data_IF_220714450503
#
_entry.id   IF_220714450503
#
_cell.length_a   1.000
_cell.length_b   1.000
_cell.length_c   1.000
_cell.angle_alpha   90.00
_cell.angle_beta   90.00
_cell.angle_gamma   90.00
#
_symmetry.space_group_name_H-M   'P 1'
#
loop_
_entity.id
_entity.type
_entity.pdbx_description
1 polymer ?
#
# COMPACT_ATOMS: atom_id res chain seq x y z
N UNK A 1 31.19 16.65 4.10
CA UNK A 1 29.35 16.14 5.10
C UNK A 1 28.32 16.70 4.03
N UNK A 2 28.24 17.26 3.28
CA UNK A 2 27.24 17.47 1.88
C UNK A 2 27.31 16.99 1.10
N UNK A 3 28.06 15.39 1.00
CA UNK A 3 28.63 14.58 0.10
C UNK A 3 27.73 13.37 0.44
N UNK A 4 27.55 13.39 1.79
CA UNK A 4 27.00 12.41 2.59
C UNK A 4 25.61 12.35 2.13
N UNK A 5 25.38 13.90 2.30
CA UNK A 5 23.92 14.19 2.76
C UNK A 5 23.16 13.65 1.48
N UNK A 6 23.86 14.34 0.22
CA UNK A 6 23.41 13.95 -1.25
C UNK A 6 23.15 12.73 -1.50
N UNK A 7 23.63 11.72 -1.23
CA UNK A 7 23.84 10.09 -0.85
C UNK A 7 22.71 9.68 -0.16
N UNK A 8 22.26 10.06 0.48
CA UNK A 8 21.07 9.89 1.93
C UNK A 8 19.55 10.19 0.96
N UNK A 9 19.43 11.16 0.39
CA UNK A 9 18.22 11.49 -0.70
C UNK A 9 17.86 10.53 -1.48
N UNK A 10 18.45 9.55 -2.36
CA UNK A 10 17.93 8.63 -2.31
C UNK A 10 17.44 7.19 -1.56
N UNK A 11 17.81 7.20 -1.00
CA UNK A 11 18.00 5.98 0.44
C UNK A 11 16.68 5.95 1.08
N UNK A 12 16.39 7.42 1.44
CA UNK A 12 15.19 7.94 2.12
C UNK A 12 14.13 7.74 1.34
N UNK A 13 13.96 8.34 -0.12
CA UNK A 13 13.02 8.44 -1.04
C UNK A 13 12.49 6.73 -1.30
N UNK A 14 13.76 5.82 -1.69
CA UNK A 14 13.05 4.68 -1.73
C UNK A 14 12.40 4.13 -0.75
N UNK A 15 13.10 3.93 0.78
CA UNK A 15 12.37 3.59 1.77
C UNK A 15 10.92 4.01 2.07
N UNK A 16 10.43 4.98 2.27
CA UNK A 16 9.56 5.96 2.07
C UNK A 16 8.39 5.29 0.77
N UNK A 17 8.90 5.72 -0.34
CA UNK A 17 8.17 4.95 -1.09
C UNK A 17 7.69 3.34 -1.09
N UNK A 18 8.69 2.14 -0.97
CA UNK A 18 8.64 0.72 -0.41
C UNK A 18 7.71 1.02 0.61
N UNK A 19 7.59 2.16 2.03
CA UNK A 19 6.51 1.93 3.01
C UNK A 19 5.01 2.51 2.15
N UNK A 20 5.31 3.31 1.57
CA UNK A 20 3.97 3.71 0.89
C UNK A 20 3.46 2.59 0.21
N UNK A 21 4.01 2.11 -0.88
CA UNK A 21 3.40 1.21 -1.28
C UNK A 21 2.73 -0.86 -0.73
N UNK A 22 3.67 -0.95 0.26
CA UNK A 22 3.48 -1.34 1.17
C UNK A 22 1.94 -1.32 1.98
N UNK A 23 1.91 -0.26 2.58
CA UNK A 23 0.55 0.23 3.13
C UNK A 23 -1.02 -0.05 1.82
N UNK A 24 -0.28 0.56 0.85
CA UNK A 24 -1.62 0.57 -0.42
C UNK A 24 -2.00 -0.96 -0.48
N UNK A 25 -0.69 -1.62 -0.41
CA UNK A 25 -0.67 -3.14 -0.82
C UNK A 25 -1.98 -3.72 0.50
N UNK A 26 -1.17 -3.56 1.29
CA UNK A 26 -1.99 -4.28 2.38
C UNK A 26 -3.62 -3.85 2.74
N UNK A 27 -4.02 -2.14 2.29
CA UNK A 27 -4.93 -1.56 2.37
C UNK A 27 -6.05 -2.42 1.39
N UNK A 28 -5.21 -2.92 -0.09
CA UNK A 28 -6.01 -3.50 -1.10
C UNK A 28 -5.97 -5.11 -0.78
N UNK A 29 -5.26 -5.70 0.09
CA UNK A 29 -5.50 -7.17 0.53
C UNK A 29 -6.73 -6.96 1.48
N UNK A 30 -6.76 -6.06 2.51
CA UNK A 30 -7.81 -5.66 3.46
C UNK A 30 -8.97 -5.84 2.64
N UNK A 31 -9.23 -5.28 1.33
CA UNK A 31 -9.97 -4.88 1.25
C UNK A 31 -11.06 -3.72 1.77
N UNK A 32 -10.28 -2.82 1.97
CA UNK A 32 -11.24 -1.59 2.83
C UNK A 32 -11.48 -0.91 1.88
N UNK A 33 -10.94 -0.83 0.40
CA UNK A 33 -10.80 0.01 -0.70
C UNK A 33 -12.10 -0.08 -1.15
N UNK A 34 -13.05 1.24 -1.27
CA UNK A 34 -14.09 1.09 -1.47
C UNK A 34 -13.94 2.07 -3.37
N UNK A 35 -14.72 1.82 -4.14
CA UNK A 35 -14.65 2.47 -5.15
C UNK A 35 -14.57 3.62 -5.48
N UNK A 36 -14.76 4.70 -4.47
CA UNK A 36 -14.17 6.45 -4.48
C UNK A 36 -12.56 6.13 -4.10
N UNK A 37 -12.05 5.26 -3.20
CA UNK A 37 -10.82 5.37 -2.61
C UNK A 37 -9.77 4.81 -3.91
N UNK A 38 -10.11 3.85 -4.72
CA UNK A 38 -9.74 3.10 -5.78
C UNK A 38 -9.69 4.26 -6.73
N UNK A 39 -10.35 5.19 -6.88
CA UNK A 39 -10.43 6.17 -7.86
C UNK A 39 -9.38 7.12 -7.77
N UNK A 40 -9.49 7.41 -6.54
CA UNK A 40 -8.71 8.45 -5.63
C UNK A 40 -7.01 7.96 -5.89
N UNK A 41 -7.18 6.66 -5.25
CA UNK A 41 -5.43 6.37 -5.79
C UNK A 41 -5.34 6.09 -6.69
N UNK A 42 -6.36 5.62 -7.79
CA UNK A 42 -5.71 5.91 -9.41
C UNK A 42 -5.70 7.29 -9.70
N UNK A 43 -6.32 8.25 -9.41
CA UNK A 43 -5.39 9.71 -9.57
C UNK A 43 -4.11 9.94 -9.11
N UNK A 44 -3.93 9.87 -7.96
CA UNK A 44 -2.53 9.86 -7.00
C UNK A 44 -1.70 9.00 -8.04
N UNK A 45 -1.67 8.05 -8.20
CA UNK A 45 -1.03 6.92 -9.30
C UNK A 45 -0.85 7.74 -10.63
N UNK A 46 -2.07 8.49 -11.37
CA UNK A 46 -1.19 9.31 -12.32
C UNK A 46 -0.79 10.60 -12.34
N UNK A 47 -0.45 10.92 -11.11
CA UNK A 47 0.39 12.09 -10.81
C UNK A 47 1.61 11.74 -10.68
N UNK A 48 1.96 11.06 -9.73
CA UNK A 48 3.47 10.36 -9.86
C UNK A 48 3.75 9.96 -10.53
N UNK A 49 3.09 9.10 -11.78
CA UNK A 49 3.52 9.11 -13.59
C UNK A 49 3.85 10.40 -13.92
N UNK A 50 3.18 11.24 -13.63
CA UNK A 50 4.01 12.39 -14.22
C UNK A 50 5.50 13.10 -13.79
N UNK A 51 5.68 12.59 -12.72
CA UNK A 51 6.88 12.49 -12.13
C UNK A 51 8.23 11.73 -12.44
N UNK A 52 7.68 10.31 -12.94
CA UNK A 52 8.56 9.37 -13.03
C UNK A 52 8.63 8.38 -14.18
N UNK A 53 7.75 9.37 -14.69
CA UNK A 53 7.28 8.40 -16.12
C UNK A 53 6.88 6.63 -16.33
N UNK A 54 7.45 6.74 -17.09
CA UNK A 54 7.14 4.73 -17.32
C UNK A 54 7.87 3.89 -16.09
N UNK A 55 8.52 4.29 -16.27
CA UNK A 55 9.27 3.50 -14.40
C UNK A 55 7.85 3.18 -13.51
N UNK A 56 7.30 4.31 -13.43
CA UNK A 56 6.19 4.02 -12.56
C UNK A 56 5.21 2.89 -12.85
N UNK A 57 4.56 2.92 -13.67
CA UNK A 57 4.01 1.72 -14.16
C UNK A 57 4.16 0.06 -13.99
N UNK A 58 5.85 0.38 -14.99
CA UNK A 58 6.33 -1.33 -14.12
C UNK A 58 6.70 -0.99 -13.19
N UNK A 59 7.16 -0.74 -12.01
CA UNK A 59 7.01 -0.79 -10.46
C UNK A 59 5.85 -0.84 -9.47
N UNK A 60 5.00 0.14 -9.80
CA UNK A 60 3.74 -0.68 -9.31
C UNK A 60 2.67 -1.14 -10.48
N UNK A 61 3.09 -2.10 -11.38
CA UNK A 61 1.85 -2.60 -12.05
C UNK A 61 1.34 -3.54 -11.48
N UNK A 62 1.65 -4.46 -10.11
CA UNK A 62 0.55 -5.04 -9.53
C UNK A 62 -0.77 -4.02 -8.87
N UNK A 63 -0.23 -3.00 -8.46
CA UNK A 63 -1.20 -1.83 -7.72
C UNK A 63 -1.96 -1.33 -8.77
N UNK A 64 -2.10 -1.12 -10.07
CA UNK A 64 -2.66 -0.82 -11.06
C UNK A 64 -3.72 -1.29 -11.64
N UNK A 65 -3.38 -3.03 -12.06
CA UNK A 65 -4.02 -4.23 -11.44
C UNK A 65 -5.03 -4.29 -11.03
N UNK A 66 -5.12 -4.01 -9.48
CA UNK A 66 -5.91 -4.60 -8.57
C UNK A 66 -6.70 -3.00 -8.30
N UNK A 67 -6.37 -2.24 -8.91
CA UNK A 67 -6.93 -1.35 -8.51
C UNK A 67 -8.15 -0.93 -9.77
N UNK A 68 -8.09 -0.98 -11.40
CA UNK A 68 -8.88 -1.54 -12.31
C UNK A 68 -9.81 -2.62 -11.66
N UNK A 69 -9.60 -3.69 -10.98
CA UNK A 69 -10.17 -4.59 -10.70
C UNK A 69 -11.06 -4.64 -9.73
N UNK A 70 -10.75 -3.32 -8.77
CA UNK A 70 -11.53 -2.49 -7.81
C UNK A 70 -12.18 -1.97 -8.44
N UNK A 71 -12.35 -0.88 -9.65
CA UNK A 71 -13.10 -0.16 -9.61
C UNK A 71 -14.39 -0.58 -10.77
N UNK A 72 -14.30 -1.65 -11.44
CA UNK A 72 -14.95 -2.65 -12.17
C UNK A 72 -16.03 -3.08 -11.03
N UNK A 73 -15.35 -3.80 -10.27
CA UNK A 73 -16.11 -4.98 -9.22
C UNK A 73 -16.96 -3.82 -8.04
N UNK A 74 -16.30 -3.03 -7.49
CA UNK A 74 -16.81 -2.16 -6.62
C UNK A 74 -17.11 -2.44 -5.36
N UNK A 75 -16.51 -3.86 -4.99
CA UNK A 75 -16.14 -3.98 -3.88
C UNK A 75 -15.35 -5.33 -3.96
N UNK A 76 -14.46 -5.43 -3.02
CA UNK A 76 -13.61 -6.81 -2.96
C UNK A 76 -14.55 -8.24 -2.84
N UNK A 77 -14.09 -9.10 -3.82
CA UNK A 77 -15.26 -10.25 -3.98
C UNK A 77 -15.17 -11.20 -2.30
N UNK A 78 -13.91 -10.79 -2.03
CA UNK A 78 -13.64 -11.41 -0.63
C UNK A 78 -14.83 -10.32 0.62
N UNK A 79 -15.73 -11.43 1.32
CA UNK A 79 -16.43 -10.71 2.72
C UNK A 79 -15.22 -10.99 3.22
N UNK A 80 -14.72 -9.46 4.19
CA UNK A 80 -13.68 -9.37 4.86
C UNK A 80 -13.84 -10.04 5.56
N UNK A 81 -12.81 -10.63 6.76
CA UNK A 81 -13.03 -11.15 8.15
C UNK A 81 -13.05 -10.58 9.00
N UNK A 82 -12.94 -8.77 8.73
CA UNK A 82 -13.47 -7.70 9.36
C UNK A 82 -15.46 -7.67 9.47
N UNK A 83 -15.94 -8.56 8.96
CA UNK A 83 -17.55 -9.07 9.06
C UNK A 83 -17.85 -10.22 10.08
N UNK A 84 -16.75 -10.71 10.72
CA UNK A 84 -16.57 -11.59 11.49
C UNK A 84 -16.84 -10.95 13.04
N UNK A 85 -16.54 -9.89 13.39
CA UNK A 85 -16.97 -9.31 14.51
C UNK A 85 -18.36 -7.60 14.42
N UNK A 86 -19.09 -8.00 15.35
CA UNK A 86 -20.14 -7.63 15.95
C UNK A 86 -20.15 -5.86 15.86
N UNK A 87 -19.01 -5.45 16.01
CA UNK A 87 -18.90 -3.89 16.75
C UNK A 87 -17.45 -3.12 15.71
N UNK A 88 -18.15 -2.30 15.19
CA UNK A 88 -17.03 -1.06 14.41
C UNK A 88 -15.84 -1.20 14.54
N UNK A 89 -15.93 -1.34 16.27
CA UNK A 89 -14.29 -0.84 17.15
C UNK A 89 -13.27 -1.90 16.80
N UNK A 90 -14.07 -3.36 17.01
CA UNK A 90 -13.77 -4.84 16.75
C UNK A 90 -12.91 -4.75 15.95
N UNK A 91 -13.24 -4.16 14.16
CA UNK A 91 -13.04 -3.84 13.35
C UNK A 91 -11.76 -3.20 13.02
N UNK A 92 -11.62 -2.50 13.19
CA UNK A 92 -10.69 -0.80 13.09
C UNK A 92 -9.95 -1.62 13.99
N UNK A 93 -9.95 -2.11 15.45
CA UNK A 93 -8.25 -2.59 16.28
C UNK A 93 -8.12 -3.99 15.81
N UNK A 94 -8.70 -5.36 15.05
CA UNK A 94 -8.28 -5.96 14.25
C UNK A 94 -7.33 -5.65 12.90
N UNK A 95 -7.91 -4.67 12.29
CA UNK A 95 -7.00 -3.92 11.04
C UNK A 95 -5.44 -3.86 11.69
N UNK A 96 -5.69 -2.76 12.33
CA UNK A 96 -4.92 -2.31 12.87
C UNK A 96 -3.83 -3.20 13.44
N UNK A 97 -4.40 -3.84 14.55
CA UNK A 97 -3.17 -5.42 15.27
C UNK A 97 -2.63 -6.16 13.97
N UNK A 98 -3.65 -6.12 12.92
CA UNK A 98 -3.07 -7.33 11.96
C UNK A 98 -1.76 -6.30 11.01
N UNK A 99 -2.32 -5.33 10.45
CA UNK A 99 -1.11 -4.24 10.16
C UNK A 99 0.35 -3.99 10.81
N UNK A 100 0.45 -4.13 11.82
CA UNK A 100 1.47 -3.91 12.92
C UNK A 100 2.39 -5.25 13.02
N UNK A 101 0.89 -6.42 12.83
CA UNK A 101 1.41 -7.74 12.71
C UNK A 101 2.33 -7.63 11.09
N UNK A 102 1.80 -7.60 10.44
CA UNK A 102 2.19 -7.52 9.14
C UNK A 102 3.73 -6.95 9.08
N UNK A 103 3.51 -6.04 9.61
CA UNK A 103 4.78 -4.63 9.27
C UNK A 103 5.77 -5.41 9.44
N UNK A 104 5.60 -5.77 11.71
CA UNK A 104 6.51 -6.37 12.02
C UNK A 104 7.32 -7.40 11.33
N UNK A 105 6.87 -8.26 11.17
CA UNK A 105 7.13 -9.77 10.21
C UNK A 105 7.64 -9.27 9.38
N UNK A 106 7.55 -8.03 8.44
CA UNK A 106 7.94 -7.73 7.23
C UNK A 106 9.29 -7.08 7.34
N UNK A 107 9.39 -6.04 8.93
CA UNK A 107 10.60 -5.43 9.08
C UNK A 107 11.67 -6.55 9.73
N UNK A 108 11.20 -7.68 10.37
CA UNK A 108 12.05 -8.66 10.90
C UNK A 108 12.70 -9.24 9.77
N UNK A 109 11.86 -10.08 8.54
CA UNK A 109 12.29 -10.52 7.44
C UNK A 109 13.49 -9.62 6.48
N UNK A 110 13.23 -8.32 7.24
CA UNK A 110 14.26 -7.25 5.88
C UNK A 110 15.79 -6.86 6.95
N UNK A 111 15.54 -6.96 8.29
CA UNK A 111 16.38 -6.87 8.86
C UNK A 111 17.27 -8.27 9.41
N UNK A 112 16.59 -9.29 9.54
CA UNK A 112 17.36 -10.69 9.00
C UNK A 112 17.55 -11.15 7.94
N UNK A 113 17.23 -11.44 6.78
CA UNK A 113 17.67 -11.74 5.27
C UNK A 113 18.20 -10.92 4.50
N UNK A 114 17.77 -9.24 4.98
CA UNK A 114 18.42 -8.13 3.37
C UNK A 114 20.19 -7.79 4.07
#
# INVERSE_FOLDING_TARGET
MKEELAKQAPAVFIVLSAFIEFVVGYLLVVGILNRLLSIVLTCIFILTMMLFGYVEIVGHFMIHIVLILFIIEGMSFYKPPVDMHRTRIDRIVFVALNFLFVLATYLVLYYKFG
#
